data_IF_182954872746
#
_entry.id   IF_182954872746
#
_cell.length_a   1.000
_cell.length_b   1.000
_cell.length_c   1.000
_cell.angle_alpha   90.00
_cell.angle_beta   90.00
_cell.angle_gamma   90.00
#
_symmetry.space_group_name_H-M   'P 1'
#
loop_
_entity.id
_entity.type
_entity.pdbx_description
1 polymer ?
#
# COMPACT_ATOMS: atom_id res chain seq x y z
N UNK A 1 5.63 3.42 55.97
CA UNK A 1 4.17 2.67 55.33
C UNK A 1 4.31 2.66 53.77
N UNK A 2 5.02 1.46 53.67
CA UNK A 2 5.60 1.49 52.61
C UNK A 2 4.75 0.50 51.22
N UNK A 3 4.13 1.04 50.46
CA UNK A 3 3.53 0.66 49.27
C UNK A 3 4.27 -0.33 48.31
N UNK A 4 4.05 -1.57 47.97
CA UNK A 4 5.02 -2.57 47.21
C UNK A 4 3.63 -2.71 46.02
N UNK A 5 3.73 -1.83 44.89
CA UNK A 5 3.21 -2.54 44.05
C UNK A 5 3.62 -3.87 43.20
N UNK A 6 2.78 -4.77 43.40
CA UNK A 6 3.08 -6.39 42.59
C UNK A 6 3.77 -6.17 41.00
N UNK A 7 5.26 -6.72 40.70
CA UNK A 7 5.30 -7.12 39.60
C UNK A 7 4.94 -8.27 38.73
N UNK A 8 4.37 -8.04 37.32
CA UNK A 8 4.01 -8.85 36.67
C UNK A 8 5.25 -9.79 35.99
N UNK A 9 4.56 -10.97 35.83
CA UNK A 9 6.06 -12.29 35.67
C UNK A 9 5.87 -12.12 33.99
N UNK A 10 7.19 -12.90 33.40
CA UNK A 10 7.53 -12.98 32.09
C UNK A 10 7.08 -13.30 31.82
N UNK A 11 6.48 -13.13 30.26
CA UNK A 11 5.80 -14.29 29.19
C UNK A 11 6.84 -15.53 29.13
N UNK A 12 6.86 -16.90 29.22
CA UNK A 12 7.45 -17.67 28.76
C UNK A 12 7.01 -18.00 27.85
N UNK A 13 8.33 -17.94 26.86
CA UNK A 13 8.19 -18.73 24.96
C UNK A 13 8.77 -20.02 25.40
N UNK A 14 7.79 -21.27 25.59
CA UNK A 14 7.84 -22.71 25.12
C UNK A 14 6.47 -22.89 25.41
N UNK A 15 5.75 -23.49 23.95
CA UNK A 15 4.89 -24.56 24.32
C UNK A 15 3.77 -24.60 23.11
N UNK A 16 4.79 -24.25 21.84
CA UNK A 16 3.48 -24.21 20.55
C UNK A 16 4.44 -25.84 19.80
N UNK A 17 4.12 -26.76 20.27
CA UNK A 17 3.85 -28.47 19.41
C UNK A 17 4.03 -29.40 20.14
N UNK A 18 2.92 -29.70 20.69
CA UNK A 18 2.49 -31.33 20.60
C UNK A 18 0.56 -31.51 20.39
N UNK A 19 0.52 -32.26 19.96
CA UNK A 19 -1.03 -33.19 19.61
C UNK A 19 -1.80 -32.34 19.00
N UNK A 20 -2.24 -32.69 17.38
CA UNK A 20 -3.50 -33.48 17.11
C UNK A 20 -3.33 -34.17 15.98
N UNK A 21 -2.98 -36.06 16.39
CA UNK A 21 -3.24 -36.92 15.39
C UNK A 21 -5.73 -37.18 15.96
N UNK A 22 -6.43 -36.74 15.40
CA UNK A 22 -7.75 -37.43 14.96
C UNK A 22 -7.79 -37.38 13.89
N UNK A 23 -8.11 -38.99 13.17
CA UNK A 23 -8.76 -39.27 12.22
C UNK A 23 -10.01 -39.12 12.09
N UNK A 24 -11.00 -38.47 11.47
CA UNK A 24 -12.58 -38.63 11.15
C UNK A 24 -12.35 -38.19 10.00
N UNK A 25 -12.75 -39.57 8.83
CA UNK A 25 -13.46 -39.60 8.02
C UNK A 25 -15.00 -38.91 7.63
N UNK A 26 -14.87 -37.71 6.70
CA UNK A 26 -16.02 -37.31 6.61
C UNK A 26 -15.91 -37.07 5.13
N UNK A 27 -17.47 -37.59 4.70
CA UNK A 27 -17.72 -38.33 3.26
C UNK A 27 -18.31 -37.00 2.10
N UNK A 28 -17.43 -36.85 1.36
CA UNK A 28 -17.95 -36.02 0.48
C UNK A 28 -18.97 -36.65 -0.37
N UNK A 29 -20.50 -35.34 0.10
CA UNK A 29 -21.24 -35.61 -0.67
C UNK A 29 -21.05 -34.15 -2.29
N UNK A 30 -21.33 -34.44 -3.30
CA UNK A 30 -21.18 -33.38 -4.11
C UNK A 30 -21.92 -32.04 -4.54
N UNK A 31 -21.65 -30.93 -3.85
CA UNK A 31 -22.55 -30.05 -4.49
C UNK A 31 -22.33 -29.31 -5.75
N UNK A 32 -23.02 -28.89 -6.14
CA UNK A 32 -22.84 -28.29 -7.62
C UNK A 32 -22.37 -27.22 -7.57
N UNK A 33 -21.14 -27.12 -9.15
CA UNK A 33 -20.99 -25.80 -9.15
C UNK A 33 -21.70 -24.91 -10.36
N UNK A 34 -21.70 -23.63 -9.56
CA UNK A 34 -22.00 -22.65 -9.80
C UNK A 34 -21.03 -21.78 -10.49
N UNK A 35 -21.22 -22.00 -11.80
CA UNK A 35 -20.19 -21.02 -12.76
C UNK A 35 -20.50 -19.22 -12.41
N UNK A 36 -19.43 -18.65 -11.82
CA UNK A 36 -19.43 -17.30 -11.81
C UNK A 36 -18.27 -17.25 -13.17
N UNK A 37 -18.57 -16.41 -14.29
CA UNK A 37 -17.63 -15.94 -14.95
C UNK A 37 -16.63 -15.30 -13.95
N UNK A 38 -15.63 -15.27 -14.00
CA UNK A 38 -14.60 -14.77 -13.33
C UNK A 38 -13.63 -14.61 -14.89
N UNK A 39 -13.67 -13.31 -15.51
CA UNK A 39 -13.05 -13.05 -16.50
C UNK A 39 -11.41 -13.00 -16.23
N UNK A 40 -10.44 -13.89 -16.83
CA UNK A 40 -9.17 -14.35 -16.13
C UNK A 40 -8.29 -13.02 -16.43
N UNK A 41 -7.96 -12.92 -15.16
CA UNK A 41 -6.17 -11.45 -15.75
C UNK A 41 -5.51 -12.73 -16.55
N UNK A 42 -5.47 -12.08 -17.80
CA UNK A 42 -4.98 -12.39 -18.90
C UNK A 42 -3.56 -12.71 -18.05
N UNK A 43 -2.96 -13.59 -18.66
CA UNK A 43 -1.54 -14.59 -17.58
C UNK A 43 -0.53 -14.01 -18.69
N UNK A 44 -0.24 -12.15 -18.48
CA UNK A 44 1.24 -11.61 -18.82
C UNK A 44 2.01 -12.59 -18.92
N UNK A 45 2.32 -13.37 -19.62
CA UNK A 45 3.54 -13.73 -19.64
C UNK A 45 4.91 -13.22 -19.30
N UNK A 46 5.70 -13.07 -18.32
CA UNK A 46 6.51 -12.09 -18.05
C UNK A 46 7.72 -12.16 -18.99
N UNK A 47 8.16 -10.64 -19.86
CA UNK A 47 8.89 -11.32 -20.84
C UNK A 47 9.79 -12.30 -20.12
N UNK A 48 10.65 -13.07 -21.33
CA UNK A 48 11.46 -13.82 -21.13
C UNK A 48 12.34 -13.04 -20.48
N UNK A 49 13.16 -13.18 -19.56
CA UNK A 49 14.45 -12.58 -18.80
C UNK A 49 15.41 -13.09 -19.47
N UNK A 50 16.03 -12.17 -19.67
CA UNK A 50 17.56 -11.99 -20.31
C UNK A 50 18.25 -11.98 -18.58
N UNK A 51 19.08 -13.09 -18.04
CA UNK A 51 19.37 -12.44 -16.80
C UNK A 51 20.75 -12.07 -17.13
N UNK A 52 21.58 -12.10 -17.79
CA UNK A 52 22.55 -11.58 -18.39
C UNK A 52 22.75 -10.01 -18.89
N UNK A 53 21.88 -9.34 -19.09
CA UNK A 53 21.14 -7.96 -19.38
C UNK A 53 21.54 -7.15 -18.34
N UNK A 54 22.34 -6.29 -17.58
CA UNK A 54 22.02 -5.41 -16.47
C UNK A 54 20.99 -4.56 -17.16
N UNK A 55 20.34 -3.88 -16.18
CA UNK A 55 19.74 -2.89 -16.07
C UNK A 55 20.53 -1.16 -16.44
N UNK A 56 19.96 -1.08 -17.82
CA UNK A 56 20.75 0.44 -17.55
C UNK A 56 21.03 1.51 -16.59
N UNK A 57 22.08 2.15 -16.18
CA UNK A 57 22.33 2.78 -15.34
C UNK A 57 21.49 4.61 -15.71
N UNK A 58 20.91 4.33 -17.07
CA UNK A 58 20.17 5.64 -17.39
C UNK A 58 18.09 5.34 -17.96
N UNK A 59 18.11 4.07 -17.21
CA UNK A 59 16.52 3.96 -17.64
C UNK A 59 15.80 4.66 -17.39
N UNK A 60 14.63 5.40 -17.87
CA UNK A 60 13.60 6.40 -18.43
C UNK A 60 12.74 6.15 -17.33
N UNK A 61 11.64 7.08 -16.88
CA UNK A 61 10.68 6.83 -16.55
C UNK A 61 9.54 6.00 -17.82
N UNK A 62 9.81 6.61 -19.28
CA UNK A 62 8.78 6.29 -19.71
C UNK A 62 9.16 4.65 -20.33
N UNK A 63 10.38 4.46 -20.70
CA UNK A 63 11.05 2.88 -20.43
C UNK A 63 10.03 1.75 -19.55
N UNK A 64 10.34 1.99 -17.78
CA UNK A 64 9.92 1.88 -17.06
C UNK A 64 8.33 1.85 -17.38
N UNK A 65 7.38 2.51 -17.39
CA UNK A 65 6.21 2.56 -17.80
C UNK A 65 5.83 1.56 -19.12
N UNK A 66 6.48 1.48 -20.12
CA UNK A 66 5.94 0.81 -20.84
C UNK A 66 6.73 -0.94 -20.37
N UNK A 67 7.33 -0.83 -19.91
CA UNK A 67 7.95 -2.66 -19.54
C UNK A 67 7.30 -3.14 -18.38
N UNK A 68 6.55 -2.25 -17.47
CA UNK A 68 5.77 -2.39 -16.35
C UNK A 68 4.21 -2.58 -16.83
N UNK A 69 3.61 -1.63 -18.25
CA UNK A 69 2.74 -1.52 -18.53
C UNK A 69 1.60 -0.60 -17.99
N UNK A 70 2.36 0.41 -16.73
CA UNK A 70 1.71 1.23 -16.23
C UNK A 70 0.79 2.36 -16.32
N UNK A 71 -0.34 2.43 -15.98
CA UNK A 71 -1.23 3.79 -16.27
C UNK A 71 -1.51 4.37 -15.50
N UNK A 72 -1.74 5.95 -16.06
CA UNK A 72 -2.34 6.85 -15.39
C UNK A 72 -3.16 6.53 -14.56
N UNK A 73 -2.71 7.21 -12.92
CA UNK A 73 -3.83 6.98 -11.90
C UNK A 73 -4.48 7.96 -10.86
N UNK A 74 -5.49 8.31 -10.88
CA UNK A 74 -6.10 9.05 -10.34
C UNK A 74 -5.29 9.65 -8.88
N UNK A 75 -5.03 8.82 -8.11
CA UNK A 75 -4.05 9.30 -6.40
C UNK A 75 -2.44 9.06 -6.70
N UNK A 76 -2.17 8.19 -7.52
CA UNK A 76 -0.63 7.73 -7.16
C UNK A 76 0.28 7.34 -8.62
N UNK A 77 0.37 8.70 -9.47
CA UNK A 77 0.76 8.88 -10.25
C UNK A 77 0.70 7.95 -11.60
N UNK A 78 1.25 6.84 -12.01
CA UNK A 78 0.65 5.44 -12.87
C UNK A 78 1.10 4.16 -11.83
N UNK A 79 0.19 3.48 -12.41
CA UNK A 79 0.20 1.91 -11.34
C UNK A 79 -0.24 0.80 -12.46
N UNK A 80 -0.28 -0.21 -11.89
CA UNK A 80 -0.74 -1.42 -12.57
C UNK A 80 -1.07 -2.63 -10.93
N UNK A 81 -2.58 -2.64 -11.46
CA UNK A 81 -2.47 -3.94 -10.40
C UNK A 81 -1.62 -4.88 -10.48
N UNK A 82 -0.78 -5.90 -9.74
CA UNK A 82 -0.32 -6.95 -9.84
C UNK A 82 -0.60 -8.08 -8.71
N UNK A 83 -1.64 -7.82 -8.30
CA UNK A 83 -2.53 -9.02 -7.15
C UNK A 83 -4.21 -8.48 -6.88
N UNK A 84 -4.74 -9.54 -7.19
CA UNK A 84 -6.14 -9.15 -5.94
C UNK A 84 -6.56 -10.71 -5.51
N UNK A 85 -6.43 -11.13 -4.28
CA UNK A 85 -6.97 -12.13 -4.01
C UNK A 85 -8.03 -12.64 -4.62
N UNK A 86 -8.23 -14.06 -4.66
CA UNK A 86 -9.29 -14.44 -5.43
C UNK A 86 -10.16 -15.40 -3.79
N UNK A 87 -9.53 -15.44 -2.90
CA UNK A 87 -10.34 -15.20 -1.65
C UNK A 87 -11.12 -14.39 -1.14
N UNK A 88 -12.60 -14.16 -0.70
CA UNK A 88 -12.72 -12.71 -0.23
C UNK A 88 -13.30 -12.94 0.60
N UNK A 89 -13.36 -12.00 1.74
CA UNK A 89 -13.87 -11.77 3.01
C UNK A 89 -15.36 -11.54 2.75
N UNK A 90 -16.25 -12.84 3.18
CA UNK A 90 -17.77 -12.39 2.78
C UNK A 90 -18.55 -11.49 3.36
N UNK A 91 -19.85 -10.23 2.96
CA UNK A 91 -20.24 -9.45 4.16
C UNK A 91 -20.09 -10.12 5.41
N UNK A 92 -20.19 -8.70 6.69
CA UNK A 92 -20.31 -9.14 8.04
C UNK A 92 -19.16 -10.21 8.50
N UNK A 93 -17.93 -10.53 7.95
CA UNK A 93 -16.61 -10.82 8.01
C UNK A 93 -15.85 -10.24 8.79
N UNK A 94 -15.96 -8.70 8.60
CA UNK A 94 -14.58 -7.95 8.95
C UNK A 94 -15.80 -6.49 9.58
N UNK A 95 -15.23 -5.97 10.75
CA UNK A 95 -15.90 -4.72 11.16
C UNK A 95 -16.33 -4.08 10.39
N UNK A 96 -17.01 -2.63 10.66
CA UNK A 96 -16.91 -1.42 9.81
C UNK A 96 -16.04 -0.93 9.78
N UNK A 97 -15.12 -0.39 8.78
CA UNK A 97 -15.90 0.30 7.53
C UNK A 97 -16.27 -1.08 6.58
N UNK A 98 -15.52 -2.31 6.76
CA UNK A 98 -15.42 -3.36 5.40
C UNK A 98 -16.88 -4.40 5.74
N UNK A 99 -17.63 -3.80 6.25
CA UNK A 99 -18.98 -4.78 7.03
C UNK A 99 -19.26 -5.75 5.77
N UNK A 100 -19.78 -4.89 4.65
CA UNK A 100 -19.99 -5.70 3.41
C UNK A 100 -18.93 -6.44 2.31
N UNK A 101 -17.68 -6.86 2.71
CA UNK A 101 -16.85 -7.69 2.57
C UNK A 101 -16.16 -6.95 1.46
N UNK A 102 -14.86 -7.46 1.34
CA UNK A 102 -13.60 -7.20 0.93
C UNK A 102 -12.71 -8.65 0.08
N UNK A 103 -11.34 -8.23 -1.02
CA UNK A 103 -11.09 -9.49 -0.85
C UNK A 103 -10.07 -9.15 0.01
N UNK A 104 -8.93 -10.61 0.29
CA UNK A 104 -8.55 -10.83 1.84
C UNK A 104 -6.91 -9.51 1.33
N UNK A 105 -6.59 -9.51 0.09
CA UNK A 105 -5.39 -8.54 -0.02
C UNK A 105 -5.69 -8.10 -1.81
N UNK A 106 -4.64 -6.82 -2.01
CA UNK A 106 -4.42 -6.53 -2.90
C UNK A 106 -3.15 -5.88 -3.27
N UNK A 107 -2.28 -5.71 -4.12
CA UNK A 107 -0.91 -5.35 -5.04
C UNK A 107 -0.85 -4.78 -5.80
N UNK A 108 -0.15 -3.89 -5.50
CA UNK A 108 0.00 -3.08 -7.43
C UNK A 108 1.78 -2.46 -7.34
N UNK A 109 2.01 -1.73 -8.75
CA UNK A 109 3.01 -1.62 -8.85
C UNK A 109 2.73 -0.01 -8.84
N UNK A 110 3.22 1.08 -8.13
CA UNK A 110 2.97 2.41 -8.70
C UNK A 110 4.15 3.29 -9.33
N UNK A 111 4.44 4.14 -9.60
CA UNK A 111 5.46 4.74 -10.31
C UNK A 111 5.09 6.51 -10.24
N UNK A 112 6.09 7.42 -9.79
CA UNK A 112 5.81 8.81 -9.01
C UNK A 112 7.07 9.05 -10.34
N UNK A 113 6.62 10.68 -10.81
CA UNK A 113 7.17 11.58 -11.34
C UNK A 113 6.94 12.89 -10.85
N UNK A 114 7.77 14.29 -11.25
CA UNK A 114 7.32 15.27 -10.93
C UNK A 114 6.13 15.72 -11.01
N UNK A 115 5.76 15.35 -12.62
CA UNK A 115 4.68 15.36 -13.26
C UNK A 115 3.53 15.00 -13.01
N UNK A 116 3.92 13.53 -12.40
CA UNK A 116 2.69 12.86 -11.92
C UNK A 116 2.87 12.40 -10.48
N UNK A 117 3.02 12.72 -9.16
CA UNK A 117 3.18 12.60 -7.85
C UNK A 117 1.61 12.28 -7.14
N UNK A 118 2.15 11.40 -6.44
CA UNK A 118 1.05 10.96 -5.03
C UNK A 118 -0.13 12.24 -4.82
N UNK A 119 -1.11 12.19 -5.12
CA UNK A 119 -2.51 13.20 -4.93
C UNK A 119 -2.77 12.87 -3.22
N UNK A 120 -3.12 14.01 -3.06
CA UNK A 120 -3.73 14.33 -1.16
C UNK A 120 -4.67 13.71 -1.27
N UNK A 121 -4.94 12.48 -0.56
CA UNK A 121 -5.77 11.11 -0.45
C UNK A 121 -5.74 10.58 0.50
N UNK A 122 -6.50 9.75 0.91
CA UNK A 122 -6.60 8.69 1.81
C UNK A 122 -7.66 7.11 1.40
N UNK A 123 -7.21 5.59 2.18
CA UNK A 123 -7.50 4.59 1.23
C UNK A 123 -8.44 4.31 2.94
N UNK A 124 -9.50 3.43 3.08
CA UNK A 124 -9.73 3.18 3.98
C UNK A 124 -8.96 1.59 4.81
N UNK A 125 -8.15 1.14 3.58
CA UNK A 125 -7.62 0.06 3.93
C UNK A 125 -6.15 0.45 5.03
N UNK A 126 -5.19 0.08 5.79
CA UNK A 126 -4.07 -0.65 6.04
C UNK A 126 -3.06 -0.59 4.72
N UNK A 127 -2.27 -0.25 4.24
CA UNK A 127 -1.13 -0.12 3.48
C UNK A 127 0.08 -0.67 3.77
N UNK A 128 1.14 -0.94 2.56
CA UNK A 128 2.58 -0.97 3.09
C UNK A 128 3.23 -0.51 1.78
N UNK A 129 3.53 0.70 1.63
CA UNK A 129 4.17 1.26 0.61
C UNK A 129 6.19 0.55 0.66
N UNK A 130 6.29 -0.01 -0.40
CA UNK A 130 7.61 -0.48 -0.74
C UNK A 130 8.79 0.16 -1.55
N UNK A 131 9.69 0.30 -1.58
CA UNK A 131 10.81 0.91 -2.41
C UNK A 131 11.05 -0.03 -2.98
N UNK A 132 11.28 -0.16 -4.49
CA UNK A 132 11.86 -0.88 -5.43
C UNK A 132 13.04 -0.27 -5.75
N UNK A 133 12.83 0.98 -6.94
CA UNK A 133 14.29 1.83 -7.77
C UNK A 133 13.56 2.84 -7.90
N UNK A 134 14.26 3.80 -8.14
CA UNK A 134 14.69 5.33 -9.16
C UNK A 134 14.93 6.25 -7.40
N UNK A 135 14.37 7.06 -7.82
CA UNK A 135 14.45 8.38 -6.41
C UNK A 135 13.90 7.93 -5.51
N UNK A 136 14.54 8.29 -4.04
CA UNK A 136 13.00 8.34 -2.89
C UNK A 136 12.37 9.73 -3.18
N UNK A 137 11.04 9.00 -2.55
CA UNK A 137 10.20 10.43 -1.95
C UNK A 137 9.82 10.38 -0.88
N UNK A 138 9.58 11.62 -0.99
CA UNK A 138 9.16 12.59 0.64
C UNK A 138 7.48 12.18 0.64
N UNK A 139 7.29 11.70 2.02
CA UNK A 139 5.78 11.22 2.33
C UNK A 139 5.28 11.84 3.43
N UNK A 140 4.49 13.07 3.29
CA UNK A 140 3.71 13.54 4.15
C UNK A 140 2.33 12.59 4.78
N UNK A 141 2.31 12.24 5.68
CA UNK A 141 1.27 11.85 6.72
C UNK A 141 0.79 12.72 7.35
N UNK A 142 -0.78 12.65 7.27
CA UNK A 142 -1.39 13.00 8.53
C UNK A 142 -2.60 12.61 9.17
N UNK A 143 -1.87 12.37 10.26
CA UNK A 143 -2.56 11.45 11.12
C UNK A 143 -3.91 11.50 11.92
N UNK A 144 -5.20 10.73 12.18
CA UNK A 144 -6.21 10.99 12.73
C UNK A 144 -5.94 11.96 14.17
N UNK A 145 -5.27 11.57 14.94
CA UNK A 145 -4.54 12.44 16.32
C UNK A 145 -4.53 14.25 15.81
N UNK A 146 -4.14 14.50 14.57
CA UNK A 146 -3.83 15.57 14.32
C UNK A 146 -2.43 16.00 14.41
N UNK A 147 -1.15 14.77 14.31
CA UNK A 147 -0.34 14.89 14.29
C UNK A 147 0.16 15.04 12.40
N UNK A 148 1.01 15.32 12.07
CA UNK A 148 1.61 15.23 11.06
C UNK A 148 3.03 14.10 10.95
N UNK A 149 3.58 14.03 10.10
CA UNK A 149 4.79 13.12 9.77
C UNK A 149 5.47 13.25 8.49
N UNK A 150 6.79 13.37 8.50
CA UNK A 150 7.36 13.79 6.92
C UNK A 150 8.36 12.73 6.97
N UNK A 151 8.31 12.00 5.76
CA UNK A 151 9.19 10.47 6.29
C UNK A 151 9.65 10.40 4.62
N UNK A 152 10.89 9.56 4.77
CA UNK A 152 11.42 9.60 3.08
C UNK A 152 11.76 7.94 2.88
N UNK A 153 10.82 7.01 1.62
CA UNK A 153 10.82 6.28 1.36
C UNK A 153 11.70 5.96 0.39
N UNK A 154 13.02 5.41 0.56
CA UNK A 154 13.82 4.91 -0.65
C UNK A 154 15.43 4.26 -0.44
N UNK A 155 16.35 4.35 -0.74
CA UNK A 155 17.10 3.27 -1.00
C UNK A 155 18.26 3.50 0.44
N UNK A 156 18.53 4.64 1.18
CA UNK A 156 19.43 5.14 1.92
C UNK A 156 19.34 4.97 3.47
N UNK A 157 19.13 3.87 3.80
CA UNK A 157 18.86 2.82 4.81
C UNK A 157 19.91 3.88 6.29
N UNK A 158 21.30 4.02 5.74
CA UNK A 158 22.01 4.71 6.83
C UNK A 158 21.50 6.28 6.81
N UNK A 159 21.17 6.58 5.67
CA UNK A 159 20.71 8.28 5.82
C UNK A 159 19.26 8.24 6.50
N UNK A 160 18.61 7.17 7.06
CA UNK A 160 17.26 7.13 7.49
C UNK A 160 15.99 6.94 6.73
N UNK A 161 16.44 6.53 5.34
CA UNK A 161 15.19 6.33 4.75
C UNK A 161 14.29 5.28 4.72
N UNK A 162 13.25 4.99 4.93
CA UNK A 162 12.44 3.19 4.81
C UNK A 162 12.27 2.86 3.57
N UNK A 163 12.38 1.56 3.46
CA UNK A 163 12.62 0.92 2.49
C UNK A 163 10.76 0.25 2.10
N UNK A 164 10.37 0.41 3.25
CA UNK A 164 8.78 -0.08 3.50
C UNK A 164 8.46 0.92 4.52
N UNK A 165 7.35 1.34 4.13
CA UNK A 165 6.20 2.72 4.70
C UNK A 165 5.02 2.02 5.44
N UNK A 166 4.38 1.45 6.39
CA UNK A 166 3.53 1.77 6.94
C UNK A 166 2.36 3.00 7.07
N UNK A 167 0.97 3.12 6.72
CA UNK A 167 0.47 3.93 6.69
C UNK A 167 -1.37 3.16 6.93
N UNK A 168 -1.64 3.84 8.23
CA UNK A 168 -2.67 3.16 8.70
C UNK A 168 -3.62 3.49 8.09
N UNK A 169 -4.47 2.79 8.45
CA UNK A 169 -5.87 3.28 7.30
C UNK A 169 -6.40 4.70 7.55
N UNK A 170 -7.35 5.04 6.95
CA UNK A 170 -8.04 6.71 6.99
C UNK A 170 -7.21 7.85 6.95
N UNK A 171 -5.54 7.27 7.24
CA UNK A 171 -4.52 8.47 7.30
C UNK A 171 -4.33 9.46 5.53
N UNK A 172 -4.62 10.41 5.83
CA UNK A 172 -4.47 11.35 4.26
C UNK A 172 -2.53 11.52 4.58
N UNK A 173 -2.49 11.51 3.37
CA UNK A 173 -0.72 11.56 2.63
C UNK A 173 -0.55 11.37 1.26
N UNK A 174 0.14 12.27 1.13
CA UNK A 174 0.80 12.81 0.03
C UNK A 174 2.23 12.56 -0.73
N UNK A 175 2.75 12.25 -1.45
CA UNK A 175 4.15 12.29 -2.20
C UNK A 175 4.75 12.90 -3.18
N UNK A 176 5.89 12.79 -2.91
CA UNK A 176 6.56 13.80 -4.45
C UNK A 176 8.27 12.95 -4.35
N UNK A 177 8.69 13.31 -5.51
CA UNK A 177 10.04 13.03 -5.30
C UNK A 177 11.08 13.79 -4.98
N UNK A 178 12.51 13.43 -4.30
CA UNK A 178 12.89 14.37 -4.08
C UNK A 178 14.70 14.03 -4.44
N UNK A 179 14.60 13.17 -5.51
CA UNK A 179 16.14 12.84 -6.52
C UNK A 179 16.05 13.42 -7.58
N UNK A 180 17.33 12.92 -8.27
CA UNK A 180 17.67 12.93 -9.56
C UNK A 180 17.09 12.84 -10.86
N UNK A 181 16.99 11.09 -10.52
CA UNK A 181 16.65 10.67 -11.86
C UNK A 181 15.08 10.74 -12.34
N UNK A 182 14.15 11.65 -11.11
CA UNK A 182 12.56 12.08 -11.11
C UNK A 182 12.04 10.78 -11.83
N UNK A 183 12.11 10.28 -11.42
CA UNK A 183 11.17 8.34 -11.18
C UNK A 183 11.18 7.96 -9.76
N UNK A 184 10.19 7.74 -9.34
CA UNK A 184 10.54 6.44 -8.46
C UNK A 184 9.76 5.05 -8.92
N UNK A 185 10.04 3.83 -8.28
CA UNK A 185 8.64 3.05 -8.66
C UNK A 185 8.81 1.57 -7.47
N UNK A 186 7.73 1.47 -6.74
CA UNK A 186 7.58 0.87 -5.99
C UNK A 186 6.52 0.24 -5.80
N UNK A 187 5.82 -0.33 -4.56
CA UNK A 187 4.45 -0.83 -4.35
C UNK A 187 3.61 -0.43 -3.50
N UNK A 188 2.54 -0.74 -3.88
CA UNK A 188 1.25 -0.82 -2.55
C UNK A 188 0.81 -1.90 -2.30
N UNK A 189 0.55 -2.28 -1.04
CA UNK A 189 -0.06 -3.40 -0.66
C UNK A 189 -0.86 -3.08 0.49
N UNK A 190 -2.13 -3.79 0.42
CA UNK A 190 -2.86 -3.96 1.01
C UNK A 190 -4.26 -4.69 1.68
N UNK A 191 -4.59 -4.45 3.21
CA UNK A 191 -5.20 -5.55 3.77
C UNK A 191 -6.28 -4.72 4.57
N UNK A 192 -7.30 -5.51 4.76
CA UNK A 192 -7.80 -6.21 3.35
C UNK A 192 -7.73 -5.38 2.18
N UNK A 193 -8.13 -6.27 0.96
CA UNK A 193 -7.86 -5.79 -0.30
C UNK A 193 -8.97 -4.30 -0.49
N UNK A 194 -8.23 -3.36 -1.12
CA UNK A 194 -9.04 -1.90 -1.78
C UNK A 194 -9.82 -2.64 -2.73
N UNK A 195 -11.07 -1.41 -2.59
CA UNK A 195 -11.97 -1.33 -3.99
C UNK A 195 -12.19 -0.44 -3.91
N UNK A 196 -11.50 0.16 -4.99
CA UNK A 196 -11.20 1.85 -4.81
C UNK A 196 -12.33 3.00 -5.30
N UNK A 197 -13.58 2.51 -6.15
CA UNK A 197 -14.79 3.36 -5.91
C UNK A 197 -15.40 3.41 -4.18
N UNK A 198 -14.54 2.54 -3.64
CA UNK A 198 -15.36 2.61 -1.92
C UNK A 198 -14.58 3.25 -0.93
N UNK A 199 -12.96 2.98 -1.44
CA UNK A 199 -12.20 3.07 -0.37
C UNK A 199 -11.48 4.24 -0.28
N UNK A 200 -11.25 4.91 -1.49
CA UNK A 200 -10.45 5.93 -2.07
C UNK A 200 -10.77 7.54 -1.77
N UNK A 201 -10.72 8.33 -0.89
CA UNK A 201 -10.75 9.64 -0.63
C UNK A 201 -9.84 10.74 -1.53
N UNK A 202 -10.19 11.48 -2.17
CA UNK A 202 -9.58 12.46 -2.20
C UNK A 202 -9.51 13.82 -1.29
N UNK A 203 -8.10 14.45 -0.89
CA UNK A 203 -8.24 15.57 0.09
C UNK A 203 -8.37 16.52 -0.33
N UNK A 204 -9.07 17.88 0.06
CA UNK A 204 -8.96 19.21 -0.11
C UNK A 204 -7.97 19.83 0.74
N UNK A 205 -6.91 20.04 0.01
CA UNK A 205 -5.86 20.96 0.21
C UNK A 205 -5.94 22.16 1.61
N UNK A 206 -7.43 22.84 1.27
CA UNK A 206 -7.49 24.41 1.91
C UNK A 206 -8.08 23.57 3.02
N UNK A 207 -8.81 22.21 3.81
CA UNK A 207 -8.91 22.03 4.39
C UNK A 207 -8.49 21.14 5.55
N UNK A 208 -7.82 20.68 4.89
CA UNK A 208 -6.61 19.56 5.57
C UNK A 208 -5.56 20.91 6.20
N UNK A 209 -4.98 21.94 5.10
CA UNK A 209 -4.18 22.64 6.32
C UNK A 209 -4.99 23.12 7.35
N UNK A 210 -6.13 23.61 7.43
CA UNK A 210 -7.08 24.24 8.25
C UNK A 210 -7.09 23.41 9.43
N UNK A 211 -7.57 22.06 9.42
CA UNK A 211 -7.12 20.89 10.20
C UNK A 211 -6.45 21.02 10.68
N UNK A 212 -5.15 20.94 10.32
CA UNK A 212 -3.23 20.14 10.20
C UNK A 212 -2.72 21.62 10.24
N UNK A 213 -2.83 22.57 10.75
CA UNK A 213 -1.96 24.16 11.20
C UNK A 213 -0.62 23.83 11.11
N UNK A 214 -0.01 22.77 11.66
CA UNK A 214 1.17 22.69 11.67
C UNK A 214 1.87 21.99 11.19
N UNK A 215 0.77 21.39 10.41
CA UNK A 215 1.70 21.01 8.53
C UNK A 215 0.99 21.85 7.48
N UNK A 216 0.35 23.00 7.81
CA UNK A 216 -0.41 23.51 6.83
C UNK A 216 0.58 24.06 5.36
N UNK A 217 1.88 24.75 5.99
CA UNK A 217 2.85 24.92 4.69
C UNK A 217 3.23 23.70 4.36
N UNK A 218 3.27 22.78 4.75
CA UNK A 218 4.14 20.89 4.06
C UNK A 218 2.63 20.65 3.09
N UNK A 219 1.43 20.84 3.57
CA UNK A 219 0.89 20.24 2.78
C UNK A 219 0.14 20.94 1.06
N UNK A 220 0.30 22.74 1.76
CA UNK A 220 0.53 23.30 0.47
C UNK A 220 1.75 23.26 -0.57
N UNK A 221 2.64 22.80 0.19
CA UNK A 221 4.37 22.63 -0.79
C UNK A 221 4.56 21.92 -1.75
N UNK A 222 3.22 20.42 -1.17
CA UNK A 222 3.31 19.14 -2.17
C UNK A 222 2.72 19.60 -3.78
N UNK A 223 3.02 19.22 -4.51
CA UNK A 223 2.68 19.30 -5.71
C UNK A 223 1.53 18.98 -6.12
N UNK A 224 0.39 20.15 -6.43
CA UNK A 224 -1.20 19.52 -7.09
C UNK A 224 -1.11 19.03 -8.21
N UNK A 225 -1.62 18.03 -8.85
CA UNK A 225 -1.17 17.97 -10.24
C UNK A 225 -2.66 18.82 -11.06
N UNK A 226 -1.96 19.54 -12.19
CA UNK A 226 -2.59 20.10 -12.89
C UNK A 226 -4.62 19.55 -13.25
N UNK A 227 -5.21 19.99 -13.34
CA UNK A 227 -6.29 19.22 -13.99
C UNK A 227 -6.45 19.47 -15.12
N UNK A 228 -6.71 17.88 -15.25
CA UNK A 228 -6.82 17.90 -16.97
C UNK A 228 -7.76 17.53 -17.50
#
# INVERSE_FOLDING_TARGET
MSDRSPSRPPIGRRNFLKRATLASAVTLAPSLAAAGSSDPVEDAQLPLVNPEKPMPETVTAEEIRTLLKLEPNQTCGFVRATYKSDLDIAPGGLPAPFADGRPLGTALYFMVTPEAPVKLHRIKNDQLYHYYLGDPIEVLLLRENGLSELVVVGPNLVGGHLVQLFIPGNTFHTARITGKRRWFLGASTEWPGVVPEEDVELGNVGELAAKYPDAAADIRSFPVPADK
#
